data_IF_442327239341
#
_entry.id   IF_442327239341
#
_cell.length_a   1.000
_cell.length_b   1.000
_cell.length_c   1.000
_cell.angle_alpha   90.00
_cell.angle_beta   90.00
_cell.angle_gamma   90.00
#
_symmetry.space_group_name_H-M   'P 1'
#
loop_
_entity.id
_entity.type
_entity.pdbx_description
1 polymer ?
#
# COMPACT_ATOMS: atom_id res chain seq x y z
N UNK A 1 -1.22 13.72 9.00
CA UNK A 1 0.17 14.21 8.24
C UNK A 1 -0.26 15.73 7.49
N UNK A 2 0.62 16.96 8.05
CA UNK A 2 0.00 18.18 7.30
C UNK A 2 1.06 18.57 6.42
N UNK A 3 2.22 18.01 6.07
CA UNK A 3 3.12 18.99 5.22
C UNK A 3 3.61 18.14 3.73
N UNK A 4 2.65 17.69 3.37
CA UNK A 4 2.62 17.99 1.62
C UNK A 4 3.74 17.08 1.13
N UNK A 5 4.44 16.24 2.16
CA UNK A 5 5.28 15.19 1.36
C UNK A 5 5.06 14.14 1.06
N UNK A 6 5.48 13.54 0.13
CA UNK A 6 5.14 12.05 -0.77
C UNK A 6 6.13 11.03 0.03
N UNK A 7 4.95 9.98 0.71
CA UNK A 7 5.65 9.18 1.99
C UNK A 7 6.09 8.06 1.07
N UNK A 8 6.76 7.36 0.79
CA UNK A 8 6.89 5.86 0.00
C UNK A 8 6.37 4.95 1.20
N UNK A 9 5.75 3.88 1.27
CA UNK A 9 5.73 3.16 1.97
C UNK A 9 7.20 1.61 2.45
N UNK A 10 7.26 2.18 3.06
CA UNK A 10 8.40 1.69 3.58
C UNK A 10 8.47 1.28 4.98
N UNK A 11 7.89 -0.14 4.84
CA UNK A 11 7.80 -1.25 5.77
C UNK A 11 9.01 -1.48 7.11
N UNK A 12 10.27 -1.01 6.43
CA UNK A 12 11.62 -1.53 7.45
C UNK A 12 11.10 -3.50 7.29
N UNK A 13 10.94 -4.01 5.99
CA UNK A 13 10.92 -5.36 6.35
C UNK A 13 11.82 -6.09 6.27
N UNK A 14 12.73 -6.03 7.57
CA UNK A 14 13.96 -6.68 7.81
C UNK A 14 13.33 -6.79 9.56
N UNK A 15 12.95 -5.84 9.31
CA UNK A 15 12.38 -6.18 11.36
C UNK A 15 11.22 -6.72 12.09
N UNK A 16 10.37 -7.01 10.60
CA UNK A 16 9.05 -7.84 11.19
C UNK A 16 8.85 -8.97 10.45
N UNK A 17 8.17 -10.62 10.92
CA UNK A 17 7.85 -11.48 10.01
C UNK A 17 7.31 -10.91 8.63
N UNK A 18 7.73 -11.76 7.82
CA UNK A 18 7.30 -11.74 6.33
C UNK A 18 6.03 -12.32 6.33
N UNK A 19 5.02 -10.91 5.71
CA UNK A 19 3.66 -11.08 6.06
C UNK A 19 2.60 -10.70 7.31
N UNK A 20 3.20 -9.72 8.09
CA UNK A 20 2.59 -8.73 8.68
C UNK A 20 2.99 -7.17 7.86
N UNK A 21 3.28 -7.19 6.93
CA UNK A 21 3.77 -5.58 5.93
C UNK A 21 2.17 -5.08 5.78
N UNK A 22 1.56 -5.30 5.97
CA UNK A 22 0.01 -4.97 5.99
C UNK A 22 -0.59 -4.21 6.79
N UNK A 23 -0.19 -5.03 7.76
CA UNK A 23 -0.46 -4.06 9.48
C UNK A 23 0.21 -2.65 9.43
N UNK A 24 1.22 -2.53 8.72
CA UNK A 24 1.65 -1.00 8.55
C UNK A 24 0.66 -0.02 8.07
N UNK A 25 -0.21 -0.18 7.14
CA UNK A 25 -1.17 0.93 6.33
C UNK A 25 -2.59 1.28 7.84
N UNK A 26 -2.86 0.52 8.81
CA UNK A 26 -3.17 0.40 10.03
C UNK A 26 -2.23 1.74 10.68
N UNK A 27 -1.07 1.71 10.85
CA UNK A 27 -0.39 2.77 11.81
C UNK A 27 0.00 3.76 10.96
N UNK A 28 -0.16 3.69 9.26
CA UNK A 28 -0.12 5.00 8.72
C UNK A 28 -1.43 6.05 8.47
N UNK A 29 -2.52 5.66 8.31
CA UNK A 29 -3.91 5.73 8.92
C UNK A 29 -4.01 6.48 10.74
N UNK A 30 -3.54 5.69 11.52
CA UNK A 30 -3.55 6.17 12.97
C UNK A 30 -2.73 7.49 13.05
N UNK A 31 -1.22 7.43 12.33
CA UNK A 31 -0.76 8.73 12.22
C UNK A 31 -0.97 9.84 11.42
N UNK A 32 -2.47 10.02 10.76
CA UNK A 32 -2.93 11.21 10.38
C UNK A 32 -2.64 11.03 8.73
N UNK A 33 -2.36 9.66 7.88
CA UNK A 33 -2.41 9.55 6.79
C UNK A 33 -4.01 9.12 6.22
N UNK A 34 -4.36 9.63 5.17
CA UNK A 34 -6.01 9.27 4.82
C UNK A 34 -5.53 7.70 3.95
N UNK A 35 -6.98 6.71 4.20
CA UNK A 35 -6.57 5.26 3.52
C UNK A 35 -5.94 5.45 2.20
N UNK A 36 -6.73 6.28 1.65
CA UNK A 36 -6.42 6.10 -0.02
C UNK A 36 -5.00 6.55 0.23
N UNK A 37 -4.30 7.63 0.41
CA UNK A 37 -2.83 7.72 0.20
C UNK A 37 -1.98 7.18 1.22
N UNK A 38 -2.48 5.96 1.74
CA UNK A 38 -1.36 4.81 2.56
C UNK A 38 -1.73 3.85 1.10
N UNK A 39 -2.90 3.31 0.35
CA UNK A 39 -2.76 2.76 -0.47
C UNK A 39 -1.89 3.31 -1.19
N UNK A 40 -2.02 4.30 -2.01
CA UNK A 40 -0.76 5.10 -2.81
C UNK A 40 0.31 5.10 -2.92
N UNK A 41 0.58 4.78 -1.10
CA UNK A 41 2.58 4.94 -0.59
C UNK A 41 2.76 3.59 -1.17
N UNK A 42 2.20 2.32 -1.20
CA UNK A 42 2.70 0.78 -1.31
C UNK A 42 2.24 0.45 -2.96
N UNK A 43 1.49 1.46 -3.67
CA UNK A 43 1.36 1.31 -4.84
C UNK A 43 2.05 2.16 -5.93
N UNK A 44 1.25 2.91 -6.28
CA UNK A 44 1.98 4.10 -7.36
C UNK A 44 2.77 4.70 -7.11
N UNK A 45 3.25 5.39 -5.70
CA UNK A 45 4.51 6.24 -5.28
C UNK A 45 5.47 4.74 -4.90
N UNK A 46 5.18 4.23 -4.56
CA UNK A 46 6.18 2.66 -4.75
C UNK A 46 6.98 2.40 -6.20
N UNK A 47 6.27 2.63 -7.16
CA UNK A 47 6.30 1.52 -8.33
C UNK A 47 7.41 3.07 -8.74
N UNK A 48 6.98 4.57 -8.68
CA UNK A 48 8.16 5.68 -8.82
C UNK A 48 9.05 5.55 -8.29
N UNK A 49 9.21 5.39 -6.99
CA UNK A 49 10.40 5.55 -6.31
C UNK A 49 11.55 4.41 -6.65
N UNK A 50 11.10 3.19 -7.56
CA UNK A 50 11.91 2.31 -8.00
C UNK A 50 12.23 2.40 -9.15
N UNK A 51 11.69 3.51 -9.68
CA UNK A 51 11.57 3.14 -11.59
C UNK A 51 10.60 2.45 -12.02
N UNK A 52 9.38 1.65 -11.78
CA UNK A 52 8.99 1.07 -12.43
C UNK A 52 7.39 1.47 -12.57
N UNK A 53 7.44 2.43 -12.84
CA UNK A 53 5.84 3.55 -12.57
C UNK A 53 5.24 2.80 -14.36
N UNK A 54 5.87 2.14 -15.61
CA UNK A 54 5.35 1.86 -16.19
C UNK A 54 5.25 0.51 -16.51
N UNK A 55 5.72 0.10 -15.41
CA UNK A 55 5.12 -1.61 -15.11
C UNK A 55 4.74 -2.28 -13.66
N UNK A 56 4.41 -1.49 -12.98
CA UNK A 56 3.30 -1.99 -11.77
C UNK A 56 3.19 -0.65 -11.39
N UNK A 57 2.35 -1.33 -9.93
CA UNK A 57 1.56 -0.33 -8.82
C UNK A 57 -0.07 0.34 -9.90
N UNK A 58 -0.46 0.23 -10.52
CA UNK A 58 -1.61 0.32 -11.23
C UNK A 58 -2.42 0.05 -12.20
N UNK A 59 -3.91 -0.27 -12.14
CA UNK A 59 -4.73 -1.78 -12.87
C UNK A 59 -4.76 -0.55 -14.20
N UNK A 60 -3.54 -0.81 -14.93
CA UNK A 60 -3.83 0.06 -16.31
C UNK A 60 -3.15 -0.96 -17.69
N UNK A 61 -3.55 -0.99 -18.83
CA UNK A 61 -3.26 -1.62 -20.07
C UNK A 61 -1.76 -1.51 -20.30
N UNK A 62 -1.10 -2.59 -20.15
CA UNK A 62 0.73 -2.99 -20.73
C UNK A 62 1.40 -3.36 -19.03
N UNK A 63 0.70 -2.46 -18.01
CA UNK A 63 0.98 -3.31 -16.80
C UNK A 63 1.30 -4.77 -16.03
N UNK A 64 2.08 -5.27 -15.69
CA UNK A 64 1.81 -6.36 -14.70
C UNK A 64 0.59 -6.78 -14.32
N UNK A 65 0.19 -8.11 -14.03
CA UNK A 65 -1.08 -8.33 -13.16
C UNK A 65 -0.89 -8.49 -12.03
N UNK A 66 -0.40 -7.49 -11.62
CA UNK A 66 0.04 -7.42 -10.04
C UNK A 66 -1.26 -6.99 -9.44
N UNK A 67 -2.54 -7.83 -8.57
CA UNK A 67 -3.11 -7.46 -8.06
C UNK A 67 -3.61 -7.84 -6.97
N UNK A 68 -4.25 -7.26 -5.81
CA UNK A 68 -4.50 -7.98 -4.57
C UNK A 68 -6.28 -8.04 -4.53
N UNK A 69 -7.02 -9.17 -4.09
CA UNK A 69 -8.64 -8.79 -3.65
C UNK A 69 -8.33 -9.10 -2.00
N UNK A 70 -9.43 -8.02 -1.44
CA UNK A 70 -10.10 -8.22 0.24
C UNK A 70 -11.47 -8.11 0.15
N UNK A 71 -12.02 -8.60 1.48
CA UNK A 71 -12.83 -8.36 1.91
C UNK A 71 -13.31 -7.08 2.55
N UNK A 72 -14.43 -6.68 2.48
CA UNK A 72 -14.81 -5.22 2.73
C UNK A 72 -13.88 -3.86 1.97
N UNK A 73 -14.47 -2.90 2.18
CA UNK A 73 -13.96 -1.42 1.94
C UNK A 73 -12.73 -1.09 2.45
N UNK A 74 -11.48 -1.02 1.76
CA UNK A 74 -10.29 -0.56 2.49
C UNK A 74 -9.93 1.06 2.64
N UNK A 75 -11.17 1.61 2.17
CA UNK A 75 -10.83 3.34 2.28
C UNK A 75 -11.79 3.35 3.76
N UNK A 76 -12.68 2.45 3.60
CA UNK A 76 -13.77 2.65 4.66
C UNK A 76 -13.03 1.93 6.37
N UNK A 77 -12.05 1.28 5.93
CA UNK A 77 -11.25 0.48 7.09
C UNK A 77 -10.14 0.34 6.48
N UNK A 78 -8.79 0.24 6.73
CA UNK A 78 -8.02 0.31 5.70
C UNK A 78 -7.12 -1.36 6.83
N UNK A 79 -7.92 -1.96 7.59
CA UNK A 79 -7.53 -2.77 8.47
C UNK A 79 -7.82 -4.18 7.19
N UNK A 80 -8.65 -3.75 6.25
CA UNK A 80 -8.80 -5.29 5.94
C UNK A 80 -8.04 -5.92 4.58
N UNK A 81 -6.98 -4.26 4.18
CA UNK A 81 -5.97 -5.21 3.44
C UNK A 81 -4.74 -5.65 4.42
N UNK A 82 -4.84 -5.91 5.91
CA UNK A 82 -4.14 -6.94 6.77
C UNK A 82 -4.94 -8.88 6.74
N UNK A 83 -6.15 -8.71 6.41
CA UNK A 83 -6.80 -10.02 5.75
C UNK A 83 -6.65 -10.64 5.06
N UNK A 84 -5.85 -10.13 4.04
CA UNK A 84 -5.86 -10.28 2.42
C UNK A 84 -5.59 -11.80 2.09
N UNK A 85 -6.05 -12.58 2.07
CA UNK A 85 -6.18 -13.85 1.42
C UNK A 85 -5.42 -14.10 0.27
N UNK A 86 -4.02 -14.54 0.29
CA UNK A 86 -3.46 -14.52 -1.24
C UNK A 86 -4.16 -16.15 -1.37
N UNK A 87 -4.60 -15.89 -2.29
CA UNK A 87 -5.35 -16.76 -3.44
C UNK A 87 -4.43 -17.63 -4.08
#
# INVERSE_FOLDING_TARGET
MRAGVRIAFGTDAGVYPHGDNAKQFAYMVKYGMTPVDAIRSATIWAAELLGWSDRVGALEPGKFADLIAVEGNPLEDIRALSESRSS
#
